data_IF_932871802071
#
_entry.id   IF_932871802071
#
_cell.length_a   1.000
_cell.length_b   1.000
_cell.length_c   1.000
_cell.angle_alpha   90.00
_cell.angle_beta   90.00
_cell.angle_gamma   90.00
#
_symmetry.space_group_name_H-M   'P 1'
#
loop_
_entity.id
_entity.type
_entity.pdbx_description
1 polymer ?
#
# COMPACT_ATOMS: atom_id res chain seq x y z
N UNK A 1 -25.91 16.96 -20.71
CA UNK A 1 -25.14 16.58 -19.41
C UNK A 1 -23.53 16.86 -19.99
N UNK A 2 -23.05 17.82 -19.28
CA UNK A 2 -21.36 18.02 -20.09
C UNK A 2 -20.59 16.95 -19.04
N UNK A 3 -20.29 16.41 -19.29
CA UNK A 3 -18.93 15.48 -18.97
C UNK A 3 -18.10 16.18 -17.87
N UNK A 4 -18.25 16.69 -16.95
CA UNK A 4 -17.12 17.79 -15.99
C UNK A 4 -15.65 16.78 -15.91
N UNK A 5 -15.40 15.77 -16.18
CA UNK A 5 -14.40 15.40 -16.16
C UNK A 5 -13.19 15.06 -17.26
N UNK A 6 -14.24 14.77 -18.17
CA UNK A 6 -13.35 14.40 -19.58
C UNK A 6 -11.78 14.96 -19.97
N UNK A 7 -11.18 15.85 -18.94
CA UNK A 7 -9.56 15.80 -19.05
C UNK A 7 -9.23 15.15 -17.56
N UNK A 8 -10.05 14.97 -16.83
CA UNK A 8 -9.43 14.13 -15.93
C UNK A 8 -9.09 12.45 -15.97
N UNK A 9 -10.13 11.97 -16.50
CA UNK A 9 -10.33 10.68 -17.36
C UNK A 9 -9.26 10.61 -18.51
N UNK A 10 -8.78 11.44 -18.99
CA UNK A 10 -7.88 11.30 -20.24
C UNK A 10 -6.78 11.76 -19.78
N UNK A 11 -6.58 12.30 -18.74
CA UNK A 11 -5.14 12.33 -18.10
C UNK A 11 -4.99 11.37 -17.01
N UNK A 12 -5.51 10.49 -16.50
CA UNK A 12 -5.50 9.42 -15.96
C UNK A 12 -5.05 8.02 -16.57
N UNK A 13 -5.67 8.53 -18.07
CA UNK A 13 -5.39 6.97 -19.13
C UNK A 13 -4.05 7.52 -19.70
N UNK A 14 -3.38 8.70 -19.75
CA UNK A 14 -2.02 8.97 -20.09
C UNK A 14 -0.91 8.68 -18.77
N UNK A 15 -1.57 9.29 -17.51
CA UNK A 15 -0.73 8.92 -16.76
C UNK A 15 -0.49 6.98 -16.27
N UNK A 16 -1.54 6.36 -15.85
CA UNK A 16 -1.14 5.00 -16.73
C UNK A 16 -0.14 4.54 -17.61
N UNK A 17 -0.02 5.12 -19.09
CA UNK A 17 0.41 4.61 -19.83
C UNK A 17 1.97 5.02 -19.31
N UNK A 18 1.91 6.38 -19.26
CA UNK A 18 3.08 6.70 -18.88
C UNK A 18 4.13 6.41 -17.90
N UNK A 19 3.34 5.85 -16.68
CA UNK A 19 4.22 5.06 -15.30
C UNK A 19 4.74 3.80 -15.83
N UNK A 20 4.18 3.21 -16.53
CA UNK A 20 4.24 1.85 -17.53
C UNK A 20 5.48 1.64 -18.30
N UNK A 21 5.65 2.83 -18.74
CA UNK A 21 6.93 3.47 -20.33
C UNK A 21 7.83 3.82 -18.95
N UNK A 22 8.11 4.10 -17.37
CA UNK A 22 8.84 4.73 -16.50
C UNK A 22 8.57 5.77 -16.91
N UNK A 23 8.22 7.01 -17.34
CA UNK A 23 7.82 8.43 -17.47
C UNK A 23 7.45 9.02 -16.27
N UNK A 24 8.34 8.99 -15.55
CA UNK A 24 7.87 9.79 -14.11
C UNK A 24 7.62 11.17 -14.01
N UNK A 25 7.09 12.00 -13.20
CA UNK A 25 6.99 12.81 -12.96
C UNK A 25 7.66 13.31 -11.78
N UNK A 26 8.82 14.63 -12.44
CA UNK A 26 10.52 14.80 -12.04
C UNK A 26 10.33 15.92 -10.44
N UNK A 27 9.04 16.39 -10.59
CA UNK A 27 9.16 18.14 -10.04
C UNK A 27 8.54 18.08 -8.59
N UNK A 28 8.41 16.89 -7.94
CA UNK A 28 7.02 16.93 -6.63
C UNK A 28 7.98 15.62 -5.67
N UNK A 29 7.60 16.45 -4.11
CA UNK A 29 8.33 14.84 -3.41
C UNK A 29 7.21 13.58 -3.56
N UNK A 30 7.44 12.59 -3.79
CA UNK A 30 7.15 11.68 -4.45
C UNK A 30 6.83 10.32 -3.05
N UNK A 31 7.72 10.39 -1.76
CA UNK A 31 7.45 10.00 -0.71
C UNK A 31 7.42 10.82 0.64
N UNK A 32 6.93 10.42 1.78
CA UNK A 32 7.44 10.44 2.96
C UNK A 32 7.60 9.33 3.87
N UNK A 33 8.14 9.46 4.82
CA UNK A 33 8.73 8.63 6.20
C UNK A 33 8.30 9.03 7.32
N UNK A 34 7.43 8.33 8.10
CA UNK A 34 6.64 9.10 8.96
C UNK A 34 7.07 8.15 9.87
N UNK A 35 7.90 8.15 11.17
CA UNK A 35 8.62 7.52 12.20
C UNK A 35 7.41 7.42 12.95
N UNK A 36 7.08 6.56 13.64
CA UNK A 36 5.98 6.26 15.18
C UNK A 36 5.02 6.75 15.03
N UNK A 37 4.37 6.43 13.71
CA UNK A 37 3.09 7.06 13.22
C UNK A 37 2.20 6.47 14.44
N UNK A 38 2.09 5.66 15.38
CA UNK A 38 1.58 4.78 16.03
C UNK A 38 1.71 5.39 17.71
N UNK A 39 1.07 5.78 18.54
CA UNK A 39 1.06 5.68 19.94
C UNK A 39 1.91 4.09 19.89
N UNK A 40 2.61 4.31 20.98
CA UNK A 40 3.41 3.21 21.82
C UNK A 40 2.54 1.91 22.03
N UNK A 41 1.82 2.42 22.81
CA UNK A 41 0.93 1.39 23.67
C UNK A 41 -0.56 1.07 22.32
N UNK A 42 -0.56 1.36 21.38
CA UNK A 42 -1.44 0.81 20.37
C UNK A 42 -0.73 0.18 19.25
N UNK A 43 0.78 0.86 19.01
CA UNK A 43 1.67 0.02 18.22
C UNK A 43 1.71 -1.76 18.62
N UNK A 44 2.01 -1.56 20.62
CA UNK A 44 2.58 -3.29 20.76
C UNK A 44 1.20 -3.52 20.90
N UNK A 45 0.19 -2.79 20.97
CA UNK A 45 -1.14 -3.83 21.11
C UNK A 45 -1.11 -4.64 19.62
N UNK A 46 -1.34 -3.58 18.60
CA UNK A 46 -1.64 -4.45 17.44
C UNK A 46 -0.48 -5.48 16.74
N UNK A 47 0.97 -5.07 17.02
CA UNK A 47 1.90 -5.96 17.37
C UNK A 47 1.23 -7.13 17.62
N UNK A 48 1.35 -7.52 18.83
CA UNK A 48 1.01 -8.35 19.68
C UNK A 48 -0.29 -9.24 19.28
N UNK A 49 -1.33 -8.53 18.24
CA UNK A 49 -2.75 -9.50 18.13
C UNK A 49 -2.16 -10.10 17.08
N UNK A 50 -1.19 -9.43 15.86
CA UNK A 50 -0.82 -9.91 14.80
C UNK A 50 -0.43 -10.96 14.55
N UNK A 51 0.86 -11.09 15.56
CA UNK A 51 1.31 -12.32 16.01
C UNK A 51 1.21 -13.63 16.61
N UNK A 52 -0.10 -13.06 17.72
CA UNK A 52 -1.37 -14.45 17.71
C UNK A 52 -2.23 -14.67 16.77
N UNK A 53 -2.19 -13.78 16.05
CA UNK A 53 -2.92 -14.66 14.85
C UNK A 53 -2.07 -14.76 13.17
N UNK A 54 -1.45 -15.32 13.53
CA UNK A 54 -0.53 -15.26 12.16
C UNK A 54 -1.18 -16.42 11.20
N UNK A 55 -1.84 -17.24 11.68
CA UNK A 55 -2.83 -18.57 11.27
C UNK A 55 -3.46 -17.81 9.89
N UNK A 56 -4.31 -16.99 10.74
CA UNK A 56 -4.96 -16.12 9.33
C UNK A 56 -4.62 -15.70 7.75
N UNK A 57 -3.18 -15.79 7.91
CA UNK A 57 -2.70 -15.69 6.76
C UNK A 57 -2.39 -16.53 5.53
N UNK A 58 -3.23 -16.64 5.06
CA UNK A 58 -3.33 -17.52 3.69
C UNK A 58 -2.46 -16.95 2.63
N UNK A 59 -1.07 -18.37 2.05
CA UNK A 59 -0.41 -17.93 0.96
C UNK A 59 -1.25 -17.73 -0.66
N UNK A 60 -1.08 -16.54 -0.90
CA UNK A 60 -1.73 -16.07 -2.06
C UNK A 60 -0.56 -15.66 -2.96
N UNK A 61 0.46 -16.32 -4.11
CA UNK A 61 1.44 -16.22 -4.96
C UNK A 61 0.70 -15.54 -6.05
N UNK A 62 1.23 -14.23 -6.61
CA UNK A 62 1.09 -14.10 -7.82
C UNK A 62 2.78 -13.97 -9.10
N UNK A 63 2.06 -13.71 -10.12
CA UNK A 63 3.23 -13.26 -11.03
C UNK A 63 4.19 -12.14 -10.53
N UNK A 64 3.87 -11.22 -9.70
CA UNK A 64 4.68 -10.16 -9.17
C UNK A 64 4.64 -10.42 -8.16
N UNK A 65 3.90 -10.91 -7.19
CA UNK A 65 4.25 -10.85 -5.75
C UNK A 65 3.96 -12.83 -4.93
N UNK A 66 4.71 -13.24 -4.03
CA UNK A 66 5.16 -14.21 -3.43
C UNK A 66 4.96 -14.22 -1.95
N UNK A 67 3.53 -14.78 -1.03
CA UNK A 67 3.40 -14.44 -0.04
C UNK A 67 2.00 -14.48 0.46
N UNK A 68 1.68 -14.09 1.88
CA UNK A 68 0.15 -14.52 2.17
C UNK A 68 0.35 -12.50 2.08
N UNK A 69 -1.28 -12.63 2.12
CA UNK A 69 -2.09 -11.88 2.52
C UNK A 69 -3.53 -11.41 2.60
N UNK A 70 -4.24 -10.40 3.45
CA UNK A 70 -5.73 -10.37 4.10
C UNK A 70 -6.03 -9.22 3.26
N UNK A 71 -7.10 -9.11 2.40
CA UNK A 71 -7.59 -7.99 2.41
C UNK A 71 -8.66 -7.09 3.45
N UNK A 72 -8.90 -6.06 3.02
CA UNK A 72 -9.59 -5.31 4.12
C UNK A 72 -10.99 -5.79 4.56
N UNK A 73 -11.63 -6.33 3.28
CA UNK A 73 -12.74 -7.00 4.25
C UNK A 73 -12.94 -8.29 4.97
N UNK A 74 -11.98 -9.28 4.97
CA UNK A 74 -11.56 -10.10 5.67
C UNK A 74 -11.23 -9.71 6.67
N UNK A 75 -10.12 -8.71 6.94
CA UNK A 75 -9.65 -8.27 7.91
C UNK A 75 -10.59 -7.96 8.62
N UNK A 76 -11.64 -7.12 8.08
CA UNK A 76 -13.30 -6.43 8.95
C UNK A 76 -13.72 -7.58 9.73
N UNK A 77 -13.96 -8.49 9.22
CA UNK A 77 -14.85 -9.79 9.62
C UNK A 77 -14.01 -10.78 10.29
N UNK A 78 -12.37 -10.43 10.69
CA UNK A 78 -11.57 -12.01 11.86
C UNK A 78 -11.01 -10.98 13.31
N UNK A 79 -10.62 -11.59 13.79
CA UNK A 79 -10.03 -11.67 14.79
C UNK A 79 -9.02 -10.12 14.71
N UNK A 80 -8.72 -9.60 13.37
CA UNK A 80 -8.16 -8.79 13.46
C UNK A 80 -8.70 -7.57 13.21
N UNK A 81 -10.40 -7.42 13.28
CA UNK A 81 -10.94 -6.18 13.31
C UNK A 81 -10.63 -5.23 14.25
N UNK A 82 -10.35 -4.63 15.09
CA UNK A 82 -9.65 -4.24 16.06
C UNK A 82 -8.22 -3.37 15.31
N UNK A 83 -7.18 -4.11 14.86
CA UNK A 83 -6.31 -3.49 13.90
C UNK A 83 -6.90 -2.16 12.85
N UNK A 84 -7.97 -3.00 12.25
CA UNK A 84 -8.76 -2.08 10.95
C UNK A 84 -9.34 -0.96 11.51
N UNK A 85 -9.93 -0.91 12.69
CA UNK A 85 -10.58 -0.19 13.71
C UNK A 85 -9.68 1.23 14.15
N UNK A 86 -8.59 0.70 14.18
CA UNK A 86 -7.28 1.68 14.65
C UNK A 86 -6.34 2.42 13.62
N UNK A 87 -6.54 2.16 12.79
CA UNK A 87 -5.88 2.23 11.15
C UNK A 87 -6.37 3.13 10.18
N UNK A 88 -8.06 2.30 9.94
CA UNK A 88 -8.92 2.93 9.18
C UNK A 88 -9.61 3.66 9.45
N UNK A 89 -9.21 5.04 10.46
CA UNK A 89 -10.16 5.83 11.16
C UNK A 89 -9.82 6.77 10.69
N UNK A 90 -10.44 8.47 11.24
CA UNK A 90 -9.87 9.69 10.76
C UNK A 90 -9.10 10.31 11.52
N UNK A 91 -8.74 9.77 12.89
CA UNK A 91 -7.65 10.11 13.59
C UNK A 91 -6.00 9.77 12.58
N UNK A 92 -6.40 8.27 12.11
CA UNK A 92 -4.68 8.31 11.54
C UNK A 92 -4.82 8.65 10.08
N UNK A 93 -5.85 9.43 9.65
CA UNK A 93 -5.61 9.88 8.85
C UNK A 93 -5.36 11.84 9.10
N UNK A 94 -5.45 12.35 9.74
CA UNK A 94 -5.29 13.48 10.43
C UNK A 94 -3.67 13.65 10.31
N UNK A 95 -3.21 12.61 11.13
CA UNK A 95 -1.96 12.51 11.92
C UNK A 95 -1.17 12.47 10.54
N UNK A 96 -1.39 11.50 9.52
CA UNK A 96 -1.06 11.57 7.87
C UNK A 96 -1.18 12.95 7.08
N UNK A 97 -2.29 13.33 7.12
CA UNK A 97 -2.20 14.92 6.77
C UNK A 97 -1.22 15.72 7.25
N UNK A 98 -1.30 16.14 8.70
CA UNK A 98 -0.37 16.65 9.57
C UNK A 98 0.77 16.57 9.07
N UNK A 99 1.37 15.77 8.78
CA UNK A 99 2.86 14.72 9.11
C UNK A 99 3.04 15.18 7.50
N UNK A 100 2.34 15.01 6.59
CA UNK A 100 2.67 14.95 5.00
C UNK A 100 2.37 16.56 4.61
N UNK A 101 1.56 17.11 4.65
CA UNK A 101 1.35 18.81 4.19
C UNK A 101 0.02 18.40 3.23
N UNK A 102 -0.39 16.83 2.88
CA UNK A 102 -1.32 16.88 1.94
C UNK A 102 -2.78 17.22 2.18
N UNK A 103 -3.52 18.19 2.70
CA UNK A 103 -4.54 18.39 3.45
C UNK A 103 -6.06 17.51 3.14
N UNK A 104 -6.15 17.59 1.78
CA UNK A 104 -6.89 16.84 1.17
C UNK A 104 -7.21 15.51 0.83
N UNK A 105 -6.08 14.94 1.38
CA UNK A 105 -5.41 13.25 1.42
C UNK A 105 -6.91 12.04 1.73
N UNK A 106 -7.23 11.14 1.57
CA UNK A 106 -8.21 10.53 1.78
C UNK A 106 -8.27 8.69 1.35
N UNK A 107 -8.42 8.19 2.71
CA UNK A 107 -8.49 6.69 2.20
C UNK A 107 -9.28 6.54 1.09
N UNK A 108 -9.07 5.61 -0.33
CA UNK A 108 -9.82 5.23 -0.93
C UNK A 108 -11.19 4.71 0.01
N UNK A 109 -12.66 4.92 -0.96
CA UNK A 109 -13.65 4.10 -1.00
C UNK A 109 -13.39 2.44 -0.25
N UNK A 110 -14.15 2.11 1.10
CA UNK A 110 -14.04 0.97 1.68
C UNK A 110 -14.22 -0.33 0.94
N UNK A 111 -15.07 -0.17 -0.23
CA UNK A 111 -15.73 -1.13 -1.19
C UNK A 111 -14.19 -1.36 -1.74
N UNK A 112 -12.60 -0.87 -1.77
CA UNK A 112 -11.89 -1.32 -2.68
C UNK A 112 -11.23 -1.78 -1.37
N UNK A 113 -11.01 -3.25 -1.76
CA UNK A 113 -10.23 -3.92 -1.27
C UNK A 113 -8.11 -3.69 -0.30
N UNK A 114 -7.88 -2.88 -1.88
CA UNK A 114 -6.52 -1.95 -1.46
C UNK A 114 -6.78 -1.26 -0.82
N UNK A 115 -7.43 -0.89 -0.13
CA UNK A 115 -7.88 0.72 0.76
C UNK A 115 -6.60 0.25 2.03
N UNK A 116 -7.04 -0.80 2.93
CA UNK A 116 -6.19 -1.61 3.64
C UNK A 116 -5.94 -2.78 3.66
N UNK A 117 -5.01 -3.67 3.53
CA UNK A 117 -4.56 -4.87 3.79
C UNK A 117 -3.51 -5.66 4.48
N UNK A 118 -3.23 -7.00 5.22
CA UNK A 118 -1.90 -6.94 5.57
C UNK A 118 -1.73 -7.78 4.37
N UNK A 119 0.22 -7.44 4.56
CA UNK A 119 0.59 -8.82 3.98
C UNK A 119 2.02 -9.04 4.55
N UNK A 120 2.00 -10.75 4.74
CA UNK A 120 2.88 -11.28 5.83
C UNK A 120 3.88 -12.19 4.74
N UNK A 121 5.20 -11.73 4.61
CA UNK A 121 6.40 -12.38 4.26
C UNK A 121 7.11 -13.45 5.14
N UNK A 122 7.44 -14.31 4.95
CA UNK A 122 7.90 -15.39 5.91
C UNK A 122 9.02 -16.67 5.33
N UNK A 123 8.43 -17.33 4.36
CA UNK A 123 9.30 -17.89 3.31
C UNK A 123 10.37 -17.84 2.53
N UNK A 124 11.65 -18.33 2.83
CA UNK A 124 12.50 -17.38 1.58
C UNK A 124 12.51 -17.51 0.32
N UNK A 125 12.56 -16.52 -0.29
CA UNK A 125 11.76 -15.96 -1.69
C UNK A 125 10.51 -15.44 -1.36
N UNK A 126 9.95 -15.38 -0.32
CA UNK A 126 8.96 -14.24 -0.28
C UNK A 126 9.32 -12.87 -0.77
N UNK A 127 8.52 -12.45 -1.68
CA UNK A 127 8.81 -10.97 -2.39
C UNK A 127 7.68 -10.03 -2.80
N UNK A 128 7.56 -9.21 -3.18
CA UNK A 128 7.15 -8.25 -4.37
C UNK A 128 8.08 -7.74 -5.34
N UNK A 129 8.09 -7.75 -6.81
CA UNK A 129 8.60 -7.89 -7.74
C UNK A 129 8.75 -5.82 -7.84
N UNK A 130 9.56 -5.50 -8.56
CA UNK A 130 9.51 -4.24 -9.13
C UNK A 130 8.25 -3.78 -9.88
N UNK A 131 7.65 -3.19 -9.53
CA UNK A 131 6.27 -2.47 -10.32
C UNK A 131 5.99 -1.17 -9.83
N UNK A 132 5.05 -0.52 -10.40
CA UNK A 132 4.19 0.96 -10.43
C UNK A 132 2.65 0.53 -10.19
N UNK A 133 1.97 0.63 -9.69
CA UNK A 133 0.44 0.47 -9.09
C UNK A 133 -0.30 1.22 -10.36
N UNK A 134 -1.18 0.56 -10.89
CA UNK A 134 -2.35 0.86 -11.42
C UNK A 134 -3.35 1.82 -10.76
N UNK A 135 -3.84 2.76 -11.21
CA UNK A 135 -5.19 3.46 -10.90
C UNK A 135 -5.69 3.74 -11.31
N UNK A 136 -7.16 3.78 -10.36
CA UNK A 136 -8.26 4.07 -11.12
C UNK A 136 -8.93 5.52 -10.92
N UNK A 137 -8.14 5.91 -9.61
CA UNK A 137 -8.80 7.30 -9.18
C UNK A 137 -7.98 8.43 -9.52
N UNK A 138 -8.96 9.42 -9.84
CA UNK A 138 -9.17 10.63 -11.15
C UNK A 138 -7.69 11.16 -10.45
N UNK A 139 -7.23 11.04 -9.07
CA UNK A 139 -6.06 12.42 -8.84
C UNK A 139 -4.87 10.95 -8.27
N UNK A 140 -3.61 11.43 -7.77
CA UNK A 140 -2.62 10.58 -7.34
C UNK A 140 -3.10 9.56 -6.77
N UNK A 141 -2.53 8.29 -6.88
CA UNK A 141 -2.80 7.51 -6.21
C UNK A 141 -1.49 7.40 -4.89
N UNK A 142 -1.78 7.38 -3.60
CA UNK A 142 -0.88 6.87 -2.56
C UNK A 142 -0.60 6.02 -2.23
N UNK A 143 0.12 4.71 -2.14
CA UNK A 143 0.34 3.79 -1.46
C UNK A 143 1.08 4.13 0.12
N UNK A 144 0.62 3.42 1.53
CA UNK A 144 1.15 3.73 2.58
C UNK A 144 1.72 2.23 3.29
N UNK A 145 3.08 1.76 3.55
CA UNK A 145 3.40 0.85 3.64
C UNK A 145 3.70 1.35 5.04
N UNK A 146 2.92 0.61 6.54
CA UNK A 146 3.53 0.61 7.91
C UNK A 146 4.01 -0.46 8.14
N UNK A 147 5.17 -0.65 8.71
CA UNK A 147 6.18 -1.46 9.22
C UNK A 147 5.89 -2.03 10.51
N UNK A 148 5.13 -3.47 10.75
CA UNK A 148 4.49 -3.94 11.98
C UNK A 148 5.76 -5.02 12.67
N UNK A 149 6.64 -5.84 11.71
CA UNK A 149 7.23 -6.53 12.18
C UNK A 149 8.18 -6.29 10.63
N UNK A 150 9.06 -6.14 11.16
CA UNK A 150 10.75 -6.45 9.97
C UNK A 150 11.56 -7.44 10.87
N UNK A 151 11.79 -8.63 10.87
CA UNK A 151 12.54 -9.36 11.77
C UNK A 151 14.19 -10.26 10.27
N UNK A 152 14.71 -9.37 10.33
CA UNK A 152 15.66 -9.22 8.70
C UNK A 152 17.23 -9.46 9.15
N UNK A 153 17.82 -10.32 8.35
CA UNK A 153 19.56 -10.00 8.41
C UNK A 153 19.98 -9.09 7.90
N UNK A 154 19.74 -8.52 7.21
CA UNK A 154 20.27 -7.27 6.46
C UNK A 154 20.06 -5.42 7.15
N UNK A 155 21.00 -4.96 7.23
CA UNK A 155 20.83 -3.60 7.67
C UNK A 155 19.02 -2.85 7.23
N UNK A 156 19.26 -2.74 5.78
CA UNK A 156 18.26 -1.88 5.09
C UNK A 156 17.26 -2.61 4.83
N UNK A 157 16.04 -2.43 5.29
CA UNK A 157 14.55 -2.88 5.14
C UNK A 157 14.54 -4.08 3.55
N UNK A 158 13.22 -4.51 3.59
CA UNK A 158 12.90 -5.23 2.37
C UNK A 158 12.37 -4.14 1.47
N UNK A 159 11.85 -3.50 2.25
CA UNK A 159 11.29 -2.45 1.10
C UNK A 159 11.92 -1.28 0.45
N UNK A 160 12.18 -1.06 -0.66
CA UNK A 160 12.75 -0.29 -1.84
C UNK A 160 11.88 0.53 -2.67
N UNK A 161 11.93 1.81 -2.88
CA UNK A 161 11.59 3.00 -3.92
C UNK A 161 12.59 3.30 -5.01
N UNK A 162 12.62 3.57 -6.08
CA UNK A 162 12.86 4.43 -7.15
C UNK A 162 11.99 6.06 -7.33
N UNK A 163 11.93 6.73 -6.15
CA UNK A 163 11.58 8.12 -7.17
C UNK A 163 12.67 8.71 -7.59
N UNK A 164 12.36 8.95 -9.25
CA UNK A 164 13.22 9.75 -10.24
C UNK A 164 14.18 9.44 -10.08
N UNK A 165 14.22 7.79 -10.48
CA UNK A 165 15.21 6.73 -11.23
C UNK A 165 16.48 6.58 -10.04
N UNK A 166 16.12 7.17 -9.05
CA UNK A 166 16.76 6.94 -7.49
C UNK A 166 16.53 5.71 -6.78
N UNK A 167 17.43 4.75 -6.40
CA UNK A 167 17.07 3.84 -5.95
C UNK A 167 17.42 4.25 -4.25
N UNK A 168 15.99 3.91 -3.41
CA UNK A 168 16.20 4.16 -1.86
C UNK A 168 15.84 3.18 -1.25
N UNK A 169 16.54 3.19 -0.20
CA UNK A 169 16.41 1.91 0.97
C UNK A 169 16.17 2.64 2.02
N UNK A 170 15.53 1.95 3.46
CA UNK A 170 15.44 2.48 4.53
C UNK A 170 16.47 1.52 5.57
N UNK A 171 16.83 1.95 6.62
CA UNK A 171 17.55 1.27 7.51
C UNK A 171 16.58 0.61 8.55
N UNK A 172 16.65 -0.92 8.36
CA UNK A 172 15.99 -1.07 9.09
C UNK A 172 15.36 -1.31 10.86
N UNK A 173 16.43 -0.28 11.29
CA UNK A 173 16.41 0.36 13.05
C UNK A 173 15.11 1.26 12.65
N UNK A 174 14.60 2.19 11.51
CA UNK A 174 13.84 2.73 11.55
C UNK A 174 12.37 2.65 10.97
N UNK A 175 12.33 1.24 10.54
CA UNK A 175 10.74 0.92 9.92
C UNK A 175 9.95 0.48 10.76
N UNK A 176 10.46 -0.29 12.17
CA UNK A 176 9.46 -0.65 12.86
C UNK A 176 8.42 0.81 13.45
N UNK A 177 6.93 0.57 13.55
CA UNK A 177 5.94 1.63 13.60
C UNK A 177 6.54 2.79 12.65
N UNK A 178 6.81 2.72 11.66
CA UNK A 178 6.78 3.94 10.56
C UNK A 178 6.10 3.63 9.29
N UNK A 179 5.52 4.86 8.59
CA UNK A 179 4.55 4.53 7.58
C UNK A 179 5.63 5.64 6.32
N UNK A 180 5.93 4.70 5.48
CA UNK A 180 6.23 4.88 4.44
C UNK A 180 5.30 5.52 3.21
N UNK A 181 4.99 6.40 3.11
CA UNK A 181 3.74 6.86 1.88
C UNK A 181 4.37 7.26 0.90
N UNK A 182 3.96 7.02 -0.11
CA UNK A 182 4.51 7.26 -2.07
C UNK A 182 3.26 7.03 -2.74
N UNK A 183 3.67 7.67 -3.79
CA UNK A 183 2.99 7.84 -5.23
C UNK A 183 3.22 6.75 -5.82
N UNK A 184 2.32 5.68 -5.39
CA UNK A 184 1.85 4.10 -6.11
C UNK A 184 2.38 4.26 -7.55
N UNK A 185 1.59 5.14 -8.06
CA UNK A 185 1.17 5.03 -9.71
C UNK A 185 2.39 5.70 -10.10
N UNK A 186 3.45 6.50 -9.77
CA UNK A 186 4.58 7.10 -10.13
C UNK A 186 5.71 6.93 -9.70
N UNK A 187 6.47 5.83 -8.32
CA UNK A 187 7.49 5.62 -7.67
C UNK A 187 7.76 4.20 -8.17
N UNK A 188 8.53 3.74 -8.86
CA UNK A 188 8.49 1.71 -8.83
C UNK A 188 9.00 1.46 -7.30
N UNK A 189 8.55 0.53 -7.08
CA UNK A 189 9.25 -0.06 -5.51
C UNK A 189 8.65 -1.29 -5.89
N UNK A 190 9.05 -1.85 -4.49
CA UNK A 190 9.35 -3.22 -4.40
C UNK A 190 9.57 -4.01 -2.84
N UNK A 191 9.23 -5.20 -2.84
CA UNK A 191 9.98 -5.84 -1.19
C UNK A 191 10.72 -6.42 -1.60
N UNK A 192 12.08 -7.13 -1.90
CA UNK A 192 13.24 -7.37 -1.37
C UNK A 192 12.85 -9.02 -1.21
N UNK A 193 13.50 -10.14 -1.41
CA UNK A 193 13.17 -11.47 -1.11
C UNK A 193 13.86 -11.39 0.53
N UNK A 194 12.65 -12.40 0.64
CA UNK A 194 13.01 -12.85 2.24
C UNK A 194 14.11 -13.68 2.35
N UNK A 195 15.18 -13.74 2.96
CA UNK A 195 16.25 -14.66 3.15
C UNK A 195 15.35 -15.87 4.29
N UNK A 196 16.30 -16.79 4.08
CA UNK A 196 15.99 -17.96 5.19
C UNK A 196 15.76 -17.67 6.64
N UNK A 197 14.49 -17.50 7.69
CA UNK A 197 14.51 -17.62 8.84
C UNK A 197 14.31 -15.98 8.63
N UNK A 198 14.30 -15.49 7.43
CA UNK A 198 13.15 -13.73 8.03
C UNK A 198 11.72 -13.53 8.22
N UNK A 199 11.18 -12.62 8.78
CA UNK A 199 10.18 -12.15 8.85
C UNK A 199 9.49 -11.03 8.66
N UNK A 200 8.38 -10.61 7.80
CA UNK A 200 7.86 -9.38 7.67
C UNK A 200 6.64 -9.01 7.37
N UNK A 201 5.62 -8.48 8.65
CA UNK A 201 3.96 -8.19 8.45
C UNK A 201 4.35 -6.70 8.54
N UNK A 202 3.63 -6.52 7.32
CA UNK A 202 2.96 -4.72 6.83
C UNK A 202 1.98 -4.66 6.92
N UNK A 203 1.23 -3.38 6.93
CA UNK A 203 -0.08 -3.19 6.81
C UNK A 203 -0.01 -1.79 5.53
N UNK A 204 -0.77 -2.36 4.02
CA UNK A 204 -0.29 -1.85 3.26
C UNK A 204 -2.25 -0.93 2.98
N UNK A 205 -2.01 0.20 3.12
CA UNK A 205 -3.11 1.43 2.63
C UNK A 205 -3.23 2.09 1.74
N UNK A 206 -4.42 2.48 1.34
CA UNK A 206 -4.16 3.52 0.11
C UNK A 206 -5.38 4.78 0.28
N UNK A 207 -4.38 5.32 -0.41
CA UNK A 207 -5.17 7.05 -0.16
C UNK A 207 -4.91 7.69 -1.66
N UNK A 208 -6.01 8.83 -1.66
CA UNK A 208 -6.19 9.42 -3.08
C UNK A 208 -6.40 10.97 -2.28
N UNK A 209 -6.03 12.19 -2.64
CA UNK A 209 -6.89 13.33 -2.59
C UNK A 209 -7.87 13.65 -3.48
N UNK A 210 -8.44 12.85 -4.13
CA UNK A 210 -9.60 12.44 -5.12
C UNK A 210 -9.88 11.00 -4.90
N UNK A 211 -10.73 10.54 -4.07
CA UNK A 211 -10.46 9.19 -4.37
C UNK A 211 -12.17 9.28 -5.31
N UNK A 212 -12.40 9.54 -5.96
CA UNK A 212 -13.40 9.21 -6.83
C UNK A 212 -12.94 8.31 -8.39
N UNK A 213 -13.72 7.69 -8.04
CA UNK A 213 -13.43 6.39 -9.68
C UNK A 213 -13.87 6.51 -10.69
N UNK A 214 -12.80 6.43 -11.70
CA UNK A 214 -12.97 6.25 -13.11
C UNK A 214 -14.01 5.69 -13.63
N UNK A 215 -15.17 6.68 -14.69
CA UNK A 215 -15.78 5.65 -15.67
C UNK A 215 -15.64 5.07 -16.60
N UNK A 216 -14.38 4.24 -16.80
CA UNK A 216 -13.35 4.08 -17.97
C UNK A 216 -13.89 2.69 -17.10
N UNK A 217 -14.64 1.86 -17.90
CA UNK A 217 -14.75 0.40 -17.99
C UNK A 217 -13.90 -0.07 -17.77
N UNK A 218 -13.10 -0.15 -19.16
CA UNK A 218 -11.30 -1.29 -19.40
C UNK A 218 -10.61 -0.70 -17.69
N UNK A 219 -10.50 0.41 -17.14
CA UNK A 219 -9.93 0.48 -16.02
C UNK A 219 -10.37 -0.20 -14.72
N UNK A 220 -11.73 -0.25 -14.75
CA UNK A 220 -12.41 -0.55 -13.69
C UNK A 220 -12.58 -1.73 -13.71
N UNK A 221 -12.72 -2.79 -15.15
CA UNK A 221 -12.46 -4.10 -15.59
C UNK A 221 -11.22 -4.67 -14.89
N UNK A 222 -9.75 -4.17 -15.14
CA UNK A 222 -8.81 -4.41 -14.84
C UNK A 222 -8.14 -4.29 -13.59
N UNK A 223 -8.67 -3.30 -12.88
CA UNK A 223 -8.28 -3.31 -11.24
C UNK A 223 -9.38 -4.12 -10.43
N UNK A 224 -10.66 -4.66 -11.29
CA UNK A 224 -11.24 -6.20 -10.73
C UNK A 224 -10.42 -7.42 -10.72
N UNK A 225 -9.94 -7.32 -11.58
CA UNK A 225 -8.82 -8.76 -12.32
C UNK A 225 -7.48 -8.30 -11.42
N UNK A 226 -7.58 -7.41 -11.01
CA UNK A 226 -5.93 -7.23 -9.68
C UNK A 226 -6.99 -7.03 -8.67
N UNK A 227 -7.80 -6.93 -7.98
CA UNK A 227 -8.05 -7.20 -6.86
C UNK A 227 -8.14 -8.62 -6.73
N UNK A 228 -9.10 -9.78 -7.64
CA UNK A 228 -9.03 -10.92 -7.56
C UNK A 228 -8.12 -11.45 -7.32
N UNK A 229 -6.87 -11.22 -8.48
CA UNK A 229 -5.29 -12.22 -8.27
C UNK A 229 -5.30 -11.92 -6.93
N UNK A 230 -4.66 -10.69 -6.17
CA UNK A 230 -3.92 -10.46 -5.21
C UNK A 230 -4.99 -11.01 -3.71
N UNK A 231 -6.36 -10.80 -3.39
CA UNK A 231 -7.26 -11.05 -2.57
C UNK A 231 -8.09 -11.77 -2.98
N UNK A 232 -8.73 -12.66 -3.71
CA UNK A 232 -9.54 -13.69 -4.70
C UNK A 232 -10.93 -12.74 -4.33
N UNK A 233 -11.17 -11.52 -4.27
CA UNK A 233 -12.03 -10.57 -4.19
C UNK A 233 -11.98 -9.62 -5.79
N UNK A 234 -13.11 -9.73 -6.50
CA UNK A 234 -13.20 -8.59 -7.40
C UNK A 234 -13.57 -7.77 -7.40
N UNK A 235 -14.62 -7.42 -6.38
CA UNK A 235 -14.85 -6.54 -5.53
C UNK A 235 -13.95 -5.27 -5.40
N UNK A 236 -13.83 -4.23 -6.03
CA UNK A 236 -13.60 -2.69 -5.83
C UNK A 236 -14.42 -1.79 -6.08
#
# INVERSE_FOLDING_TARGET
MIFPNISKEYALILRNIQSRRGRFRADKQQYFVLEKILPEKDFQHLRSLLLRNKALFLRKDSTVRKGSAIGGHELRNSQLASLVERIDCAEFLEIVRSRTGISNLQFVPEADTNRLSLLYYKDEGDCIDWHVDGTIYLEDRWAGILTIIEDIKELDSKLELNPHGQQKTFPVSKMINTLVLFQGDQVPHRARPMLKDEERIVVSLLFSPNPKRTNNPILRLYQAWVNYIFYGNPKA
#
